data_IF_262177766016
#
_entry.id   IF_262177766016
#
_cell.length_a   1.000
_cell.length_b   1.000
_cell.length_c   1.000
_cell.angle_alpha   90.00
_cell.angle_beta   90.00
_cell.angle_gamma   90.00
#
_symmetry.space_group_name_H-M   'P 1'
#
loop_
_entity.id
_entity.type
_entity.pdbx_description
1 polymer ?
#
# COMPACT_ATOMS: atom_id res chain seq x y z
N UNK A 1 -18.18 -35.85 12.37
CA UNK A 1 -17.61 -34.61 13.25
C UNK A 1 -17.75 -33.15 11.83
N UNK A 2 -17.97 -32.22 11.74
CA UNK A 2 -18.27 -30.71 11.21
C UNK A 2 -17.08 -30.39 10.32
N UNK A 3 -17.25 -30.17 8.80
CA UNK A 3 -16.38 -30.15 7.77
C UNK A 3 -15.97 -31.30 7.46
N UNK A 4 -16.55 -32.51 7.76
CA UNK A 4 -15.91 -33.82 7.14
C UNK A 4 -16.82 -34.53 5.89
N UNK A 5 -16.41 -34.79 4.75
CA UNK A 5 -17.42 -35.23 3.71
C UNK A 5 -18.47 -35.86 4.29
N UNK A 6 -19.47 -35.69 3.79
CA UNK A 6 -20.46 -36.54 3.38
C UNK A 6 -20.43 -37.74 3.02
N UNK A 7 -20.83 -39.11 3.77
CA UNK A 7 -21.08 -40.36 3.13
C UNK A 7 -21.74 -40.69 2.09
N UNK A 8 -21.18 -41.51 1.32
CA UNK A 8 -21.62 -41.87 -0.45
C UNK A 8 -23.90 -42.50 0.93
N UNK A 9 -24.71 -42.19 -0.15
CA UNK A 9 -25.92 -42.38 0.17
C UNK A 9 -26.91 -41.55 1.34
N UNK A 10 -25.59 -40.64 2.12
CA UNK A 10 -26.32 -39.97 3.53
C UNK A 10 -27.16 -38.86 2.69
N UNK A 11 -27.89 -38.33 3.29
CA UNK A 11 -29.06 -37.13 2.78
C UNK A 11 -29.28 -35.19 3.67
N UNK A 12 -28.43 -36.21 4.85
CA UNK A 12 -29.12 -35.25 5.85
C UNK A 12 -27.97 -35.51 6.93
N UNK A 13 -27.81 -34.35 7.88
CA UNK A 13 -27.02 -34.61 9.31
C UNK A 13 -27.37 -34.23 10.42
N UNK A 14 -27.29 -35.26 11.45
CA UNK A 14 -27.94 -34.58 12.86
C UNK A 14 -27.01 -33.87 13.49
N UNK A 15 -27.47 -33.40 14.45
CA UNK A 15 -26.49 -32.37 15.95
C UNK A 15 -26.61 -33.73 16.52
N UNK A 16 -25.14 -33.42 17.57
CA UNK A 16 -25.00 -34.64 18.28
C UNK A 16 -26.26 -34.88 19.30
N UNK A 17 -26.56 -33.13 19.87
CA UNK A 17 -27.17 -32.43 20.92
C UNK A 17 -28.81 -33.21 20.90
N UNK A 18 -29.30 -33.58 19.57
CA UNK A 18 -30.73 -34.25 19.26
C UNK A 18 -30.06 -35.71 19.26
N UNK A 19 -29.23 -36.78 19.56
CA UNK A 19 -28.89 -37.97 19.37
C UNK A 19 -28.87 -39.11 20.77
N UNK A 20 -29.02 -40.20 20.75
CA UNK A 20 -28.49 -40.71 22.31
C UNK A 20 -27.66 -41.98 21.75
N UNK A 21 -26.65 -42.42 21.94
CA UNK A 21 -26.17 -43.51 22.27
C UNK A 21 -26.62 -44.45 23.09
N UNK A 22 -26.70 -45.70 22.40
CA UNK A 22 -27.28 -46.87 23.40
C UNK A 22 -25.96 -47.84 23.35
N UNK A 23 -25.40 -47.95 24.60
CA UNK A 23 -24.47 -49.35 24.34
C UNK A 23 -25.09 -50.34 24.65
N UNK A 24 -24.47 -51.25 23.82
CA UNK A 24 -24.59 -53.24 24.24
C UNK A 24 -23.27 -53.35 25.63
N UNK A 25 -24.11 -54.36 26.48
CA UNK A 25 -23.31 -54.65 27.29
C UNK A 25 -22.00 -55.14 26.97
N UNK A 26 -20.84 -54.60 27.17
CA UNK A 26 -19.42 -55.36 26.98
C UNK A 26 -18.64 -54.96 26.11
N UNK A 27 -18.60 -53.81 24.82
CA UNK A 27 -17.62 -53.31 24.94
C UNK A 27 -17.40 -51.75 24.45
N UNK A 28 -16.11 -51.40 23.55
CA UNK A 28 -15.94 -50.26 24.36
C UNK A 28 -15.73 -49.00 23.25
N UNK A 29 -16.96 -49.11 23.03
CA UNK A 29 -18.13 -48.54 21.94
C UNK A 29 -19.95 -48.32 22.13
N UNK A 30 -20.41 -47.40 21.82
CA UNK A 30 -21.75 -47.39 21.12
C UNK A 30 -21.97 -48.60 19.96
N UNK A 31 -22.99 -49.07 19.95
CA UNK A 31 -22.95 -50.49 18.43
C UNK A 31 -24.25 -49.41 18.05
N UNK A 32 -24.81 -48.87 18.56
CA UNK A 32 -26.06 -47.82 18.07
C UNK A 32 -26.89 -46.55 18.28
N UNK A 33 -27.41 -45.73 17.59
CA UNK A 33 -28.01 -44.22 17.83
C UNK A 33 -29.19 -44.05 18.09
N UNK A 34 -29.36 -43.65 18.68
CA UNK A 34 -30.99 -42.98 18.19
C UNK A 34 -31.03 -41.62 18.27
N UNK A 35 -31.97 -41.49 17.08
CA UNK A 35 -31.92 -40.12 16.88
C UNK A 35 -33.23 -39.77 17.36
N UNK A 36 -33.32 -38.74 18.24
CA UNK A 36 -34.44 -37.77 19.05
C UNK A 36 -35.47 -36.97 18.56
N UNK A 37 -35.12 -36.53 17.12
CA UNK A 37 -35.79 -35.79 16.71
C UNK A 37 -36.28 -35.55 14.62
N UNK A 38 -37.03 -35.54 14.26
CA UNK A 38 -37.16 -35.66 12.98
C UNK A 38 -35.91 -34.64 11.89
N UNK A 39 -35.19 -34.99 11.22
CA UNK A 39 -33.87 -34.14 10.40
C UNK A 39 -34.50 -34.02 9.23
N UNK A 40 -35.03 -32.80 8.11
CA UNK A 40 -35.50 -32.28 7.09
C UNK A 40 -34.09 -32.71 6.35
N UNK A 41 -34.83 -32.82 5.16
CA UNK A 41 -33.70 -33.66 3.59
C UNK A 41 -32.50 -32.42 3.97
N UNK A 42 -31.27 -32.60 3.34
CA UNK A 42 -30.48 -31.50 3.33
C UNK A 42 -29.82 -30.57 4.17
N UNK A 43 -30.46 -30.98 5.81
CA UNK A 43 -30.07 -30.44 6.96
C UNK A 43 -28.98 -30.86 7.15
N UNK A 44 -27.85 -29.82 7.43
CA UNK A 44 -26.85 -29.25 7.35
C UNK A 44 -25.68 -29.83 6.82
N UNK A 45 -25.72 -30.00 5.84
CA UNK A 45 -24.87 -30.25 4.73
C UNK A 45 -25.01 -28.95 3.92
N UNK A 46 -23.21 -28.70 3.97
CA UNK A 46 -22.90 -27.72 2.57
C UNK A 46 -22.87 -27.92 1.41
N UNK A 47 -23.26 -27.96 0.57
CA UNK A 47 -22.90 -28.50 -1.05
C UNK A 47 -21.80 -28.08 -1.28
N UNK A 48 -21.17 -28.71 -2.23
CA UNK A 48 -19.92 -28.64 -3.24
C UNK A 48 -19.83 -26.86 -3.41
N UNK A 49 -19.82 -26.01 -3.77
CA UNK A 49 -19.20 -24.57 -4.47
C UNK A 49 -20.36 -23.84 -4.25
N UNK A 50 -21.39 -24.18 -2.54
CA UNK A 50 -22.10 -23.22 -1.89
C UNK A 50 -21.81 -21.98 -1.81
N UNK A 51 -20.21 -21.79 -1.60
CA UNK A 51 -19.98 -20.03 -1.42
C UNK A 51 -19.15 -19.87 -3.00
N UNK A 52 -18.25 -20.65 -3.59
CA UNK A 52 -17.39 -20.20 -4.82
C UNK A 52 -17.91 -21.02 -5.82
N UNK A 53 -17.97 -21.12 -7.13
CA UNK A 53 -18.04 -21.87 -7.92
C UNK A 53 -16.36 -22.02 -8.45
N UNK A 54 -15.97 -23.30 -9.24
CA UNK A 54 -14.98 -23.31 -9.97
C UNK A 54 -15.34 -22.03 -11.53
N UNK A 55 -14.03 -21.74 -11.65
CA UNK A 55 -14.28 -20.33 -12.96
C UNK A 55 -15.10 -18.81 -12.42
N UNK A 56 -15.59 -19.24 -11.20
CA UNK A 56 -15.71 -17.81 -10.67
C UNK A 56 -15.16 -17.01 -10.48
N UNK A 57 -15.42 -15.34 -10.64
CA UNK A 57 -14.05 -14.43 -9.96
C UNK A 57 -14.66 -14.54 -8.72
N UNK A 58 -13.24 -14.49 -8.14
CA UNK A 58 -13.26 -13.95 -6.74
C UNK A 58 -12.71 -12.41 -6.22
N UNK A 59 -11.93 -12.01 -7.18
CA UNK A 59 -11.37 -10.86 -6.86
C UNK A 59 -10.79 -9.67 -8.40
N UNK A 60 -10.95 -8.85 -8.04
CA UNK A 60 -10.70 -7.92 -9.26
C UNK A 60 -9.27 -7.60 -9.33
N UNK A 61 -8.64 -7.62 -10.37
CA UNK A 61 -7.72 -6.46 -10.27
C UNK A 61 -7.67 -5.29 -10.18
N UNK A 62 -6.21 -4.84 -9.35
CA UNK A 62 -6.40 -3.37 -8.34
C UNK A 62 -6.84 -3.17 -7.42
N UNK A 63 -7.27 -4.34 -6.65
CA UNK A 63 -7.81 -4.47 -5.79
C UNK A 63 -6.47 -4.85 -4.31
N UNK A 64 -6.74 -3.55 -3.38
CA UNK A 64 -6.18 -3.93 -2.22
C UNK A 64 -6.15 -4.78 -1.63
N UNK A 65 -4.94 -5.78 -1.12
CA UNK A 65 -5.13 -7.24 -0.35
C UNK A 65 -5.17 -7.12 1.03
N UNK A 66 -6.33 -7.61 1.03
CA UNK A 66 -7.05 -7.23 2.41
C UNK A 66 -6.79 -8.55 3.53
N UNK A 67 -7.06 -8.88 4.91
CA UNK A 67 -6.68 -9.67 5.17
C UNK A 67 -7.92 -11.21 5.07
N UNK A 68 -9.23 -10.79 4.49
CA UNK A 68 -9.58 -11.83 4.30
C UNK A 68 -9.36 -12.16 2.73
N UNK A 69 -9.20 -11.30 2.19
CA UNK A 69 -8.44 -11.92 0.51
C UNK A 69 -7.70 -13.23 0.82
N UNK A 70 -6.48 -12.63 1.74
CA UNK A 70 -5.54 -13.41 1.97
C UNK A 70 -6.12 -15.15 2.14
N UNK A 71 -7.09 -15.47 3.32
CA UNK A 71 -7.49 -15.60 3.99
C UNK A 71 -8.62 -16.79 2.69
N UNK A 72 -8.66 -15.95 1.45
CA UNK A 72 -9.49 -16.85 0.63
C UNK A 72 -8.46 -17.58 -0.44
N UNK A 73 -7.07 -16.52 -0.26
CA UNK A 73 -6.38 -16.65 -1.38
C UNK A 73 -5.41 -18.32 -0.57
N UNK A 74 -5.46 -18.09 0.55
CA UNK A 74 -4.95 -19.43 0.99
C UNK A 74 -5.49 -20.70 0.84
N UNK A 75 -6.41 -20.47 1.19
CA UNK A 75 -8.08 -21.17 0.91
C UNK A 75 -7.88 -22.18 -0.25
N UNK A 76 -7.67 -21.61 -1.13
CA UNK A 76 -7.61 -22.12 -3.30
C UNK A 76 -6.02 -21.80 -3.08
N UNK A 77 -5.31 -22.04 -2.31
CA UNK A 77 -4.15 -22.45 -2.27
C UNK A 77 -3.12 -21.55 -2.96
N UNK A 78 -3.40 -20.31 -3.38
CA UNK A 78 -2.54 -19.63 -3.78
C UNK A 78 -1.73 -18.89 -3.29
N UNK A 79 -0.49 -19.29 -2.95
CA UNK A 79 0.83 -19.07 -2.27
C UNK A 79 1.16 -17.73 -2.52
N UNK A 80 1.86 -17.71 -3.72
CA UNK A 80 2.26 -16.22 -4.23
C UNK A 80 1.43 -15.36 -5.55
N UNK A 81 0.27 -14.51 -5.47
CA UNK A 81 -0.34 -13.94 -6.14
C UNK A 81 0.40 -13.19 -6.98
N UNK A 82 0.03 -12.75 -7.90
CA UNK A 82 0.28 -11.58 -8.88
C UNK A 82 0.19 -10.32 -8.25
N UNK A 83 1.24 -9.35 -7.79
CA UNK A 83 0.87 -7.90 -7.79
C UNK A 83 1.70 -7.33 -8.17
N UNK A 84 1.36 -5.87 -8.58
CA UNK A 84 1.62 -4.49 -8.85
C UNK A 84 3.09 -4.35 -7.82
N UNK A 85 4.36 -4.21 -8.44
CA UNK A 85 5.46 -3.23 -7.95
C UNK A 85 5.03 -2.20 -6.47
N UNK A 86 5.84 -1.88 -5.90
CA UNK A 86 5.18 -0.40 -5.24
C UNK A 86 5.88 0.82 -6.14
N UNK A 87 5.53 1.68 -6.12
CA UNK A 87 5.94 2.98 -6.24
C UNK A 87 7.33 3.55 -5.71
N UNK A 88 8.36 3.78 -6.51
CA UNK A 88 9.93 4.38 -5.62
C UNK A 88 9.35 5.71 -5.68
N UNK A 89 9.61 6.34 -5.43
CA UNK A 89 9.76 7.97 -4.63
C UNK A 89 10.80 8.67 -4.09
N UNK A 90 11.99 9.20 -4.86
CA UNK A 90 12.82 10.02 -4.10
C UNK A 90 12.61 11.17 -4.08
N UNK A 91 13.40 11.66 -3.30
CA UNK A 91 13.06 12.84 -2.14
C UNK A 91 14.38 13.60 -2.19
N UNK A 92 14.48 14.53 -1.98
CA UNK A 92 15.40 15.87 -2.41
C UNK A 92 14.98 17.14 -1.66
N UNK A 93 15.76 17.59 -0.70
CA UNK A 93 15.61 18.57 -0.23
C UNK A 93 16.81 19.22 -0.54
N UNK A 94 16.33 20.71 -0.94
CA UNK A 94 17.02 21.53 -1.67
C UNK A 94 16.59 22.96 -1.00
N UNK A 95 18.22 24.18 -0.36
CA UNK A 95 18.40 24.75 0.18
C UNK A 95 19.50 25.19 0.85
N UNK A 96 20.36 26.24 0.83
CA UNK A 96 21.61 26.84 1.65
C UNK A 96 21.36 26.83 3.23
N UNK A 97 20.17 27.20 3.93
CA UNK A 97 19.95 26.99 4.85
C UNK A 97 19.42 25.85 5.44
N UNK A 98 19.56 24.94 4.57
CA UNK A 98 19.33 23.31 5.11
C UNK A 98 20.78 22.28 5.69
N UNK A 99 20.64 21.91 7.12
CA UNK A 99 21.20 20.93 7.56
C UNK A 99 20.52 19.39 7.89
N UNK A 100 21.70 18.53 7.65
CA UNK A 100 21.15 17.31 8.49
C UNK A 100 20.54 16.94 9.20
N UNK A 101 19.26 16.36 9.33
CA UNK A 101 19.04 16.15 11.08
C UNK A 101 19.59 15.74 12.30
N UNK A 102 20.95 15.45 11.93
CA UNK A 102 22.05 14.80 12.83
C UNK A 102 22.85 16.07 13.24
N UNK A 103 23.08 17.19 12.10
CA UNK A 103 23.68 17.97 12.30
C UNK A 103 23.22 19.43 13.53
N UNK A 104 24.21 19.88 14.00
CA UNK A 104 23.73 21.09 14.89
C UNK A 104 23.53 22.35 13.76
N UNK A 105 22.28 23.51 13.84
CA UNK A 105 21.94 24.67 12.95
C UNK A 105 23.09 25.02 13.21
N UNK A 106 23.71 26.18 12.41
CA UNK A 106 24.40 27.56 12.68
C UNK A 106 23.50 28.62 12.58
N UNK A 107 23.36 29.65 13.04
CA UNK A 107 22.53 30.64 13.13
C UNK A 107 21.29 31.56 12.10
N UNK A 108 21.57 30.86 10.38
CA UNK A 108 20.82 30.94 9.24
C UNK A 108 20.19 29.21 8.95
N UNK A 109 20.48 28.20 9.86
CA UNK A 109 20.35 26.88 9.30
C UNK A 109 19.14 26.56 9.98
N UNK A 110 18.34 25.63 9.47
CA UNK A 110 17.66 24.68 10.03
C UNK A 110 17.43 23.22 9.46
N UNK A 111 17.04 22.25 10.44
CA UNK A 111 17.23 20.82 9.95
C UNK A 111 16.17 20.65 9.16
N UNK A 112 16.44 19.45 7.88
CA UNK A 112 15.97 18.76 7.04
C UNK A 112 14.77 18.04 7.86
N UNK A 113 13.57 18.63 7.93
CA UNK A 113 12.04 18.11 8.59
C UNK A 113 11.50 17.51 7.43
N UNK A 114 11.54 18.23 6.02
CA UNK A 114 10.37 17.46 5.05
C UNK A 114 10.76 16.59 4.54
N UNK A 115 12.07 16.07 4.46
CA UNK A 115 12.51 14.91 3.42
C UNK A 115 11.89 14.31 4.70
N UNK A 116 12.30 13.45 5.71
CA UNK A 116 11.82 12.47 6.60
C UNK A 116 10.02 12.26 6.74
N UNK A 117 9.84 13.43 7.02
CA UNK A 117 7.95 13.71 6.83
C UNK A 117 7.21 13.02 5.55
N UNK A 118 8.09 13.15 4.36
CA UNK A 118 7.31 13.16 3.08
C UNK A 118 7.54 11.70 2.59
N UNK A 119 9.29 10.93 3.45
CA UNK A 119 9.36 9.56 3.33
C UNK A 119 8.52 8.62 3.93
N UNK A 120 7.93 9.10 5.39
CA UNK A 120 6.94 8.64 5.95
C UNK A 120 5.41 8.53 5.39
N UNK A 121 4.97 9.60 4.57
CA UNK A 121 4.31 9.51 4.14
C UNK A 121 4.28 8.56 2.43
N UNK A 122 5.02 8.90 1.69
CA UNK A 122 5.02 7.87 0.97
C UNK A 122 4.75 6.39 0.98
N UNK A 123 6.26 5.59 2.39
CA UNK A 123 5.62 4.54 3.15
C UNK A 123 4.33 4.05 3.67
N UNK A 124 3.81 5.07 3.85
CA UNK A 124 1.71 5.11 4.24
C UNK A 124 0.89 4.57 3.11
N UNK A 125 1.36 5.60 1.89
CA UNK A 125 0.60 4.93 0.55
C UNK A 125 1.15 4.09 -0.08
N UNK A 126 2.15 2.70 0.14
CA UNK A 126 2.79 1.83 0.04
C UNK A 126 3.69 1.98 -1.06
N UNK A 127 4.64 3.19 -1.20
CA UNK A 127 5.57 3.32 -1.81
C UNK A 127 6.39 2.83 -1.09
N UNK A 128 7.49 2.72 -1.72
CA UNK A 128 9.21 2.67 -1.01
C UNK A 128 9.75 4.12 -1.48
N UNK A 129 10.36 4.53 -0.12
CA UNK A 129 10.92 5.85 -0.43
C UNK A 129 12.46 6.10 -0.18
N UNK A 130 13.14 6.71 -0.78
CA UNK A 130 14.42 6.82 -1.09
C UNK A 130 14.92 8.58 -0.46
N UNK A 131 15.25 9.15 0.58
CA UNK A 131 15.69 10.22 0.43
C UNK A 131 17.28 10.43 0.13
N UNK A 132 17.38 11.70 -0.80
CA UNK A 132 18.52 11.51 -1.70
C UNK A 132 19.53 12.37 -0.66
N UNK A 133 20.54 12.77 -0.78
CA UNK A 133 21.71 13.85 -0.35
C UNK A 133 21.31 15.38 -0.11
N UNK A 134 20.99 15.86 0.68
CA UNK A 134 21.10 17.60 0.60
C UNK A 134 22.05 18.24 -0.57
N UNK A 135 21.11 19.04 -1.46
CA UNK A 135 22.04 19.74 -2.48
C UNK A 135 21.64 21.28 -2.66
N UNK A 136 22.85 21.99 -2.03
CA UNK A 136 22.95 23.05 -2.05
C UNK A 136 22.02 24.03 -3.30
N UNK A 137 22.01 25.56 -3.06
CA UNK A 137 21.58 26.35 -4.21
C UNK A 137 22.34 26.06 -5.52
N UNK A 138 22.78 25.13 -6.16
CA UNK A 138 23.47 24.81 -7.12
C UNK A 138 22.50 24.16 -8.24
N UNK A 139 22.51 25.15 -9.48
CA UNK A 139 21.70 24.94 -10.47
C UNK A 139 22.00 23.14 -11.08
N UNK A 140 23.81 23.15 -11.28
CA UNK A 140 23.57 21.94 -12.22
C UNK A 140 24.10 20.96 -11.17
N UNK A 141 23.90 20.83 -9.97
CA UNK A 141 23.79 19.87 -9.00
C UNK A 141 22.55 19.27 -8.75
N UNK A 142 21.48 20.15 -8.82
CA UNK A 142 20.28 20.12 -8.90
C UNK A 142 19.54 19.45 -10.04
N UNK A 143 20.02 19.95 -11.14
CA UNK A 143 19.68 19.38 -12.62
C UNK A 143 20.54 17.65 -12.28
N UNK A 144 21.23 17.39 -12.16
CA UNK A 144 22.25 16.22 -11.93
C UNK A 144 21.38 15.17 -11.30
N UNK A 145 21.17 15.54 -9.78
CA UNK A 145 20.44 14.92 -9.05
C UNK A 145 18.78 14.55 -9.21
N UNK A 146 18.39 15.44 -9.73
CA UNK A 146 16.33 15.41 -10.61
C UNK A 146 16.97 14.16 -11.48
N UNK A 147 18.24 14.38 -12.76
CA UNK A 147 17.99 13.94 -13.36
C UNK A 147 18.20 11.87 -13.17
N UNK A 148 19.44 11.68 -11.93
CA UNK A 148 19.40 10.12 -11.82
C UNK A 148 18.36 10.00 -11.07
N UNK A 149 17.94 10.60 -10.34
CA UNK A 149 16.14 10.47 -9.06
C UNK A 149 15.12 10.00 -10.36
N UNK A 150 14.68 10.60 -11.44
CA UNK A 150 14.32 9.85 -12.60
C UNK A 150 14.35 9.01 -13.21
N UNK A 151 15.29 8.93 -13.21
CA UNK A 151 16.58 7.11 -14.16
C UNK A 151 16.01 6.63 -12.84
N UNK A 152 15.83 6.39 -11.44
CA UNK A 152 15.68 4.97 -10.64
C UNK A 152 14.32 5.15 -9.85
N UNK A 153 13.55 6.34 -9.97
CA UNK A 153 12.36 6.35 -8.81
C UNK A 153 11.26 6.73 -10.14
N UNK A 154 10.09 6.10 -9.58
CA UNK A 154 9.06 6.92 -10.24
C UNK A 154 8.62 8.00 -10.15
N UNK A 155 8.58 8.25 -8.82
CA UNK A 155 8.30 9.89 -8.76
C UNK A 155 9.15 10.43 -7.90
N UNK A 156 9.54 11.70 -8.03
CA UNK A 156 10.38 12.52 -7.54
C UNK A 156 9.95 13.86 -6.93
N UNK A 157 10.22 13.88 -5.41
CA UNK A 157 9.47 15.10 -4.98
C UNK A 157 10.53 15.89 -4.59
N UNK A 158 10.91 17.52 -4.74
CA UNK A 158 11.86 18.43 -4.38
C UNK A 158 10.90 18.97 -3.25
N UNK A 159 11.49 19.11 -2.87
CA UNK A 159 11.11 20.19 -1.26
C UNK A 159 11.96 21.30 -1.10
N UNK A 160 11.81 22.95 -1.18
CA UNK A 160 12.37 23.95 -1.36
C UNK A 160 13.12 23.99 -2.82
N UNK A 161 13.15 25.52 -2.84
CA UNK A 161 13.40 25.94 -4.06
C UNK A 161 12.26 26.37 -5.22
N UNK A 162 11.00 26.57 -4.78
CA UNK A 162 9.80 26.56 -5.79
C UNK A 162 9.08 27.59 -5.50
N UNK A 163 9.54 29.08 -4.59
CA UNK A 163 8.85 30.04 -4.20
C UNK A 163 9.61 31.44 -5.24
N UNK A 164 8.49 32.46 -5.00
CA UNK A 164 9.27 33.48 -6.09
C UNK A 164 9.97 34.56 -5.11
N UNK A 165 11.31 34.19 -5.92
CA UNK A 165 12.53 34.27 -5.33
C UNK A 165 13.57 33.65 -6.09
N UNK A 166 14.88 34.58 -6.31
CA UNK A 166 15.87 34.73 -6.56
C UNK A 166 16.60 33.32 -6.63
N UNK A 167 16.55 32.56 -5.71
CA UNK A 167 17.08 31.15 -5.40
C UNK A 167 15.53 30.03 -6.22
N UNK A 168 14.69 30.02 -6.41
CA UNK A 168 13.42 29.30 -7.35
C UNK A 168 14.69 28.42 -8.47
N UNK A 169 15.21 27.36 -8.20
CA UNK A 169 15.95 26.67 -8.82
C UNK A 169 15.48 25.65 -9.66
N UNK A 170 14.38 25.29 -8.86
CA UNK A 170 13.50 23.72 -9.51
C UNK A 170 13.19 23.98 -10.85
N UNK A 171 12.26 25.10 -10.93
CA UNK A 171 11.85 25.12 -12.41
C UNK A 171 12.86 25.55 -13.45
N UNK A 172 13.90 26.48 -13.23
CA UNK A 172 15.08 26.26 -14.21
C UNK A 172 16.09 24.63 -14.36
N UNK A 173 15.59 23.98 -13.40
CA UNK A 173 16.62 22.38 -13.35
C UNK A 173 15.39 21.87 -14.03
N UNK A 174 14.12 21.97 -14.11
CA UNK A 174 13.30 20.97 -14.83
C UNK A 174 13.43 21.30 -16.29
N UNK A 175 12.94 22.76 -16.19
CA UNK A 175 13.45 23.14 -18.01
C UNK A 175 14.63 23.04 -18.82
N UNK A 176 15.88 22.59 -18.06
CA UNK A 176 17.24 22.21 -18.57
C UNK A 176 17.37 20.78 -18.64
N UNK A 177 16.97 20.15 -17.83
CA UNK A 177 16.10 18.58 -18.26
C UNK A 177 15.30 18.12 -19.43
N UNK A 178 14.96 19.58 -20.16
CA UNK A 178 13.32 19.15 -20.93
C UNK A 178 12.36 18.72 -20.28
N UNK A 179 11.95 18.95 -18.97
CA UNK A 179 11.19 18.20 -18.51
C UNK A 179 9.47 19.18 -18.99
N UNK A 180 8.38 18.57 -19.25
CA UNK A 180 6.97 19.12 -19.76
C UNK A 180 6.41 19.74 -18.04
N UNK A 181 6.54 20.89 -17.90
CA UNK A 181 5.87 21.52 -16.42
C UNK A 181 4.55 21.72 -17.15
N UNK A 182 3.43 21.18 -16.14
CA UNK A 182 2.19 20.83 -15.65
C UNK A 182 1.20 22.03 -15.31
N UNK A 183 1.93 22.43 -13.75
CA UNK A 183 1.16 23.58 -12.88
C UNK A 183 2.54 23.80 -11.97
N UNK A 184 2.33 25.10 -11.63
CA UNK A 184 3.23 25.69 -10.88
C UNK A 184 2.80 26.38 -9.62
N UNK A 185 1.18 26.66 -9.81
CA UNK A 185 0.75 27.18 -8.80
C UNK A 185 -0.59 25.96 -8.62
N UNK A 186 -1.16 26.09 -7.31
CA UNK A 186 -2.43 25.80 -6.74
C UNK A 186 -3.14 26.62 -6.15
N UNK A 187 -4.89 26.38 -6.35
CA UNK A 187 -5.48 27.65 -5.67
C UNK A 187 -5.47 27.25 -4.20
N UNK A 188 -4.69 26.91 -3.21
CA UNK A 188 -4.60 26.19 -1.71
C UNK A 188 -3.81 27.04 -1.48
N UNK A 189 -4.63 27.48 0.46
CA UNK A 189 -3.77 27.96 1.26
C UNK A 189 -3.57 27.25 2.81
N UNK A 190 -2.87 27.03 3.22
CA UNK A 190 -1.41 26.75 2.35
C UNK A 190 -0.88 26.20 1.63
N UNK A 191 0.25 26.52 0.68
CA UNK A 191 0.54 25.33 -0.37
C UNK A 191 0.12 25.78 -1.52
N UNK A 192 0.34 27.24 -2.06
CA UNK A 192 -0.53 28.40 -3.25
C UNK A 192 0.96 27.43 -3.96
N UNK A 193 2.25 27.84 -3.88
CA UNK A 193 3.27 27.43 -4.96
C UNK A 193 3.70 26.09 -5.01
N UNK A 194 3.22 25.23 -5.85
CA UNK A 194 3.65 23.93 -5.93
C UNK A 194 3.62 23.47 -7.52
N UNK A 195 4.92 22.90 -7.84
CA UNK A 195 5.20 22.41 -9.39
C UNK A 195 4.75 21.17 -9.54
N UNK A 196 3.97 20.48 -10.49
CA UNK A 196 4.31 19.14 -10.90
C UNK A 196 4.78 19.26 -12.12
N UNK A 197 5.35 18.47 -12.78
CA UNK A 197 6.14 18.16 -13.93
C UNK A 197 6.30 16.33 -14.60
N UNK A 198 6.97 16.38 -15.80
CA UNK A 198 6.60 15.18 -16.26
C UNK A 198 8.35 15.34 -17.11
N UNK A 199 9.32 14.50 -16.26
CA UNK A 199 10.17 13.77 -17.39
C UNK A 199 10.53 12.30 -17.23
N UNK A 200 9.26 12.01 -18.37
CA UNK A 200 9.07 10.23 -18.50
C UNK A 200 8.31 9.93 -17.40
N UNK A 201 8.62 10.44 -16.07
CA UNK A 201 8.39 10.30 -14.70
C UNK A 201 7.85 11.58 -13.84
N UNK A 202 7.02 11.20 -13.38
CA UNK A 202 6.30 12.45 -12.40
C UNK A 202 7.41 13.19 -11.36
N UNK A 203 7.15 14.18 -11.54
CA UNK A 203 7.97 15.19 -10.72
C UNK A 203 7.86 16.34 -9.93
N UNK A 204 7.67 16.59 -8.50
CA UNK A 204 6.87 17.38 -8.08
C UNK A 204 8.05 17.87 -7.41
N UNK A 205 7.83 19.44 -7.18
CA UNK A 205 8.30 20.60 -6.59
C UNK A 205 7.57 21.50 -5.36
N UNK A 206 7.74 21.49 -4.29
CA UNK A 206 6.63 21.34 -3.01
C UNK A 206 7.58 22.89 -1.82
N UNK A 207 7.08 23.50 -1.15
CA UNK A 207 7.39 24.30 -0.49
C UNK A 207 8.23 23.98 0.59
N UNK A 208 9.70 24.56 1.11
CA UNK A 208 10.32 24.17 1.70
C UNK A 208 9.78 24.04 3.45
N UNK A 209 8.59 25.20 3.81
CA UNK A 209 7.73 25.69 4.82
C UNK A 209 7.06 24.19 5.53
N UNK A 210 7.51 23.60 6.08
CA UNK A 210 6.55 22.41 6.29
C UNK A 210 5.18 22.43 6.69
N UNK A 211 5.06 23.32 8.18
CA UNK A 211 3.52 23.77 8.18
C UNK A 211 2.62 24.25 6.93
N UNK A 212 3.09 23.86 5.65
CA UNK A 212 2.31 24.93 4.50
C UNK A 212 2.20 23.86 3.05
N UNK A 213 2.42 22.55 3.81
CA UNK A 213 2.08 21.50 2.76
C UNK A 213 0.99 21.24 3.02
N UNK A 214 -0.10 20.53 1.94
CA UNK A 214 -1.12 20.13 1.72
C UNK A 214 -1.35 18.63 2.76
#
# INVERSE_FOLDING_TARGET
MTGAPVPPGADSVQKIELTSEASMVGDSGADSVTILQSVKLGANIVLKGAEIRSGERVFQSGERISPAMIASLAAFGYSDPEVFQRPKVAILATGSEIVDIRSSPGIDQIRNSNAPMLSALAEKCGAESRILPLVDDDLDRLVDTIGKAVEECDVSIISGGVSVGKYDLTKPALSRLGATLHFEKVRLKPGKPAVFATLGKAVFGLLGNPYRQP
#
